data_IF_136739515416
#
_entry.id   IF_136739515416
#
_cell.length_a   1.000
_cell.length_b   1.000
_cell.length_c   1.000
_cell.angle_alpha   90.00
_cell.angle_beta   90.00
_cell.angle_gamma   90.00
#
_symmetry.space_group_name_H-M   'P 1'
#
loop_
_entity.id
_entity.type
_entity.pdbx_description
1 polymer ?
#
# COMPACT_ATOMS: atom_id res chain seq x y z
N UNK A 1 79.54 8.97 -26.78
CA UNK A 1 78.34 9.29 -25.89
C UNK A 1 78.65 9.89 -24.75
N UNK A 2 78.48 11.31 -24.53
CA UNK A 2 78.75 12.10 -23.18
C UNK A 2 77.85 11.83 -22.27
N UNK A 3 78.07 11.86 -20.72
CA UNK A 3 77.50 11.07 -19.62
C UNK A 3 76.54 12.27 -19.52
N UNK A 4 75.05 12.28 -19.13
CA UNK A 4 74.12 13.20 -18.79
C UNK A 4 74.89 13.70 -17.55
N UNK A 5 74.62 14.85 -17.45
CA UNK A 5 75.12 15.82 -16.34
C UNK A 5 74.15 16.08 -15.11
N UNK A 6 74.26 15.55 -13.84
CA UNK A 6 73.63 15.31 -12.86
C UNK A 6 72.75 17.06 -12.64
N UNK A 7 71.49 17.24 -12.21
CA UNK A 7 71.23 18.43 -11.77
C UNK A 7 71.89 18.42 -10.69
N UNK A 8 71.55 20.33 -10.87
CA UNK A 8 71.85 20.96 -9.57
C UNK A 8 70.55 21.21 -8.47
N UNK A 9 71.32 21.33 -6.99
CA UNK A 9 70.50 21.45 -5.88
C UNK A 9 69.65 22.38 -6.08
N UNK A 10 69.34 23.25 -7.00
CA UNK A 10 68.06 24.32 -7.23
C UNK A 10 67.16 23.81 -8.12
N UNK A 11 67.88 22.47 -8.74
CA UNK A 11 67.36 21.90 -10.32
C UNK A 11 66.37 20.97 -9.83
N UNK A 12 66.76 19.99 -8.57
CA UNK A 12 66.58 19.56 -7.94
C UNK A 12 65.08 19.59 -6.79
N UNK A 13 65.59 20.92 -6.38
CA UNK A 13 64.45 21.97 -5.48
C UNK A 13 63.68 21.88 -6.35
N UNK A 14 63.34 22.07 -7.15
CA UNK A 14 62.34 23.18 -8.44
C UNK A 14 61.35 21.71 -8.39
N UNK A 15 62.70 20.12 -9.36
CA UNK A 15 61.68 19.31 -9.71
C UNK A 15 61.17 18.35 -8.52
N UNK A 16 61.35 18.79 -7.28
CA UNK A 16 60.72 18.46 -6.11
C UNK A 16 59.20 19.23 -6.13
N UNK A 17 59.25 20.95 -6.03
CA UNK A 17 58.44 20.99 -5.95
C UNK A 17 57.13 21.10 -7.06
N UNK A 18 57.84 20.63 -8.58
CA UNK A 18 56.53 20.22 -9.81
C UNK A 18 56.36 19.09 -9.74
N UNK A 19 57.22 18.08 -8.93
CA UNK A 19 56.70 17.19 -8.86
C UNK A 19 55.49 17.19 -7.52
N UNK A 20 55.49 17.39 -6.65
CA UNK A 20 54.50 17.85 -5.68
C UNK A 20 53.27 18.13 -6.18
N UNK A 21 53.47 19.33 -6.50
CA UNK A 21 52.28 20.29 -7.38
C UNK A 21 51.32 19.32 -8.61
N UNK A 22 52.22 18.39 -9.40
CA UNK A 22 51.70 17.81 -10.12
C UNK A 22 50.81 16.08 -9.13
N UNK A 23 51.32 15.75 -8.10
CA UNK A 23 50.75 15.24 -7.06
C UNK A 23 49.54 15.30 -6.69
N UNK A 24 49.38 16.73 -6.32
CA UNK A 24 47.83 17.50 -5.43
C UNK A 24 47.29 17.37 -7.05
N UNK A 25 47.99 17.91 -8.48
CA UNK A 25 46.26 18.03 -9.03
C UNK A 25 46.23 16.86 -9.51
N UNK A 26 47.04 15.71 -9.83
CA UNK A 26 46.22 14.29 -9.83
C UNK A 26 45.15 13.78 -9.30
N UNK A 27 45.58 14.24 -7.65
CA UNK A 27 44.72 13.67 -6.34
C UNK A 27 43.37 14.54 -6.57
N UNK A 28 43.53 16.01 -6.98
CA UNK A 28 42.38 16.50 -6.93
C UNK A 28 41.71 15.99 -8.04
N UNK A 29 42.06 15.98 -9.49
CA UNK A 29 41.47 15.43 -10.49
C UNK A 29 40.94 13.98 -10.43
N UNK A 30 41.54 13.24 -9.26
CA UNK A 30 40.88 11.80 -8.69
C UNK A 30 39.58 11.71 -8.21
N UNK A 31 39.78 13.10 -7.00
CA UNK A 31 38.48 13.74 -5.98
C UNK A 31 37.26 13.77 -6.78
N UNK A 32 37.30 14.78 -7.76
CA UNK A 32 36.40 15.33 -8.66
C UNK A 32 36.25 14.30 -9.09
N UNK A 33 36.63 13.23 -10.09
CA UNK A 33 36.50 12.17 -10.87
C UNK A 33 35.51 11.53 -10.00
N UNK A 34 35.87 11.05 -8.84
CA UNK A 34 35.59 9.97 -8.12
C UNK A 34 33.74 10.49 -7.15
N UNK A 35 33.95 12.04 -7.16
CA UNK A 35 32.65 12.52 -6.36
C UNK A 35 32.06 13.04 -7.74
N UNK A 36 32.13 12.93 -8.67
CA UNK A 36 31.00 13.13 -10.09
C UNK A 36 30.41 12.49 -10.28
N UNK A 37 31.35 10.74 -10.32
CA UNK A 37 30.77 9.58 -10.61
C UNK A 37 29.98 8.90 -9.37
N UNK A 38 30.05 9.10 -8.27
CA UNK A 38 29.12 8.96 -7.03
C UNK A 38 27.82 9.83 -7.28
N UNK A 39 27.69 11.04 -7.14
CA UNK A 39 26.82 12.08 -7.63
C UNK A 39 25.62 11.02 -9.00
N UNK A 40 26.47 11.32 -9.83
CA UNK A 40 26.34 10.68 -11.06
C UNK A 40 25.38 9.00 -10.67
N UNK A 41 25.73 8.24 -10.42
CA UNK A 41 25.15 6.97 -9.49
C UNK A 41 23.86 7.31 -8.48
N UNK A 42 24.24 8.29 -7.80
CA UNK A 42 23.06 8.62 -6.82
C UNK A 42 21.66 9.21 -7.62
N UNK A 43 21.99 10.28 -8.67
CA UNK A 43 21.15 10.70 -9.14
C UNK A 43 20.81 9.89 -10.08
N UNK A 44 21.21 8.64 -11.19
CA UNK A 44 20.80 7.60 -11.74
C UNK A 44 19.62 7.02 -10.62
N UNK A 45 20.38 6.28 -9.85
CA UNK A 45 19.77 5.47 -8.59
C UNK A 45 18.10 6.03 -8.35
N UNK A 46 18.28 7.60 -8.28
CA UNK A 46 16.82 8.06 -7.56
C UNK A 46 15.91 8.39 -8.53
N UNK A 47 16.28 8.91 -9.84
CA UNK A 47 16.15 9.11 -10.84
C UNK A 47 15.21 7.80 -11.65
N UNK A 48 15.69 7.04 -12.13
CA UNK A 48 15.23 5.93 -12.95
C UNK A 48 14.89 5.22 -11.75
N UNK A 49 14.53 5.33 -10.31
CA UNK A 49 13.74 4.42 -9.56
C UNK A 49 12.35 4.11 -9.86
N UNK A 50 11.92 3.08 -10.10
CA UNK A 50 10.43 2.99 -10.50
C UNK A 50 9.26 3.26 -9.40
N UNK A 51 9.93 3.29 -7.90
CA UNK A 51 8.85 3.76 -7.08
C UNK A 51 8.85 5.66 -6.77
N UNK A 52 7.98 5.88 -6.75
CA UNK A 52 7.87 7.48 -5.97
C UNK A 52 8.86 7.67 -5.26
N UNK A 53 9.51 8.48 -5.41
CA UNK A 53 10.51 9.05 -4.07
C UNK A 53 10.75 10.50 -3.85
N UNK A 54 10.58 11.15 -2.65
CA UNK A 54 10.83 12.43 -2.16
C UNK A 54 11.89 12.65 -0.94
N UNK A 55 12.61 13.28 -1.55
CA UNK A 55 13.65 14.19 -0.70
C UNK A 55 13.02 15.44 -0.75
N UNK A 56 13.06 14.92 1.44
CA UNK A 56 12.38 16.37 2.22
C UNK A 56 13.04 16.77 3.36
N UNK A 57 12.81 18.15 3.40
CA UNK A 57 13.47 18.66 4.73
C UNK A 57 12.19 19.20 5.70
N UNK A 58 12.82 18.22 6.89
CA UNK A 58 11.59 18.23 8.07
C UNK A 58 12.48 18.79 9.44
N UNK A 59 13.44 19.79 8.62
CA UNK A 59 14.11 20.87 10.42
C UNK A 59 13.43 21.66 10.91
N UNK A 60 12.31 21.99 10.31
CA UNK A 60 11.45 23.43 10.86
C UNK A 60 10.34 22.25 12.09
N UNK A 61 9.98 21.30 11.67
CA UNK A 61 9.10 20.19 11.73
C UNK A 61 9.55 19.86 12.91
N UNK A 62 11.02 19.23 12.86
CA UNK A 62 11.59 19.04 14.02
C UNK A 62 12.14 20.31 15.26
N UNK A 63 12.28 20.95 14.90
CA UNK A 63 12.79 21.92 15.62
C UNK A 63 11.28 22.66 16.34
N UNK A 64 10.63 22.56 15.93
CA UNK A 64 9.11 22.55 16.60
C UNK A 64 9.02 22.00 17.60
N UNK A 65 8.95 20.73 17.10
CA UNK A 65 8.47 19.74 18.21
C UNK A 65 9.67 19.55 19.40
N UNK A 66 10.58 19.82 19.03
CA UNK A 66 11.70 20.15 19.91
C UNK A 66 11.31 21.29 21.21
N UNK A 67 10.66 21.92 20.39
CA UNK A 67 10.27 23.61 21.89
C UNK A 67 8.80 23.07 21.87
N UNK A 68 7.90 22.48 21.52
CA UNK A 68 7.17 22.31 22.25
C UNK A 68 7.40 20.73 23.63
N UNK A 69 8.09 20.18 23.26
CA UNK A 69 8.63 19.14 24.27
C UNK A 69 9.65 19.95 25.43
N UNK A 70 10.19 20.72 25.05
CA UNK A 70 10.85 22.11 26.02
C UNK A 70 9.97 22.38 26.74
N UNK A 71 8.91 22.70 26.67
CA UNK A 71 7.56 23.87 27.45
C UNK A 71 6.88 22.41 28.14
N UNK A 72 7.34 21.12 28.04
CA UNK A 72 6.92 20.19 28.99
C UNK A 72 6.12 19.03 28.52
N UNK A 73 5.64 19.40 27.25
CA UNK A 73 4.76 18.28 26.51
C UNK A 73 5.55 16.86 26.99
N UNK A 74 4.96 16.16 26.91
CA UNK A 74 5.78 14.38 26.56
C UNK A 74 4.35 13.41 26.31
N UNK A 75 3.23 13.62 26.18
CA UNK A 75 2.18 13.28 25.30
C UNK A 75 1.51 13.81 24.37
N UNK A 76 2.43 13.32 23.33
CA UNK A 76 2.13 14.05 22.04
C UNK A 76 1.12 13.79 21.45
N UNK A 77 0.26 12.55 21.28
CA UNK A 77 -0.86 12.17 20.80
C UNK A 77 -1.79 12.98 21.41
N UNK A 78 -2.04 12.90 22.59
CA UNK A 78 -3.11 14.34 23.39
C UNK A 78 -3.16 15.06 22.72
N UNK A 79 -1.95 15.76 22.62
CA UNK A 79 -1.75 17.61 22.16
C UNK A 79 -2.30 17.05 20.84
N UNK A 80 -1.86 16.35 20.21
CA UNK A 80 -2.66 16.87 18.82
C UNK A 80 -4.06 16.32 18.30
N UNK A 81 -4.33 15.58 19.55
CA UNK A 81 -5.92 15.46 19.31
C UNK A 81 -6.55 16.90 19.89
N UNK A 82 -5.89 17.65 20.99
CA UNK A 82 -6.47 18.90 21.19
C UNK A 82 -6.11 20.24 20.10
N UNK A 83 -4.91 20.11 19.74
CA UNK A 83 -4.69 20.89 18.71
C UNK A 83 -4.66 20.40 17.17
N UNK A 84 -5.69 19.79 16.69
CA UNK A 84 -5.47 19.36 15.33
C UNK A 84 -4.65 20.37 14.17
N UNK A 85 -4.94 21.81 14.21
CA UNK A 85 -4.51 22.79 13.79
C UNK A 85 -2.78 22.73 13.18
N UNK A 86 -2.12 22.14 14.36
CA UNK A 86 -0.26 22.30 14.80
C UNK A 86 -0.08 21.35 13.63
N UNK A 87 -1.31 20.31 13.41
CA UNK A 87 -0.57 18.67 12.47
C UNK A 87 -0.51 19.69 10.93
N UNK A 88 -1.99 20.27 10.75
CA UNK A 88 -1.92 20.93 9.22
C UNK A 88 -0.31 21.92 9.26
N UNK A 89 -0.23 22.75 10.50
CA UNK A 89 0.54 23.98 10.77
C UNK A 89 2.58 23.13 10.52
N UNK A 90 2.71 22.06 10.88
CA UNK A 90 3.71 20.94 10.82
C UNK A 90 3.36 20.72 9.21
N UNK A 91 2.62 19.99 8.79
CA UNK A 91 2.79 19.82 6.88
C UNK A 91 3.52 21.25 6.18
N UNK A 92 2.62 22.42 6.48
CA UNK A 92 3.35 23.71 5.95
C UNK A 92 4.55 23.86 6.29
N UNK A 93 5.04 23.85 7.41
CA UNK A 93 6.89 23.49 7.36
C UNK A 93 7.55 22.50 6.45
N UNK A 94 6.59 21.24 6.02
CA UNK A 94 7.97 20.37 5.17
C UNK A 94 8.07 21.07 4.05
N UNK A 95 9.76 20.84 3.41
CA UNK A 95 10.26 21.15 2.59
C UNK A 95 10.35 20.39 1.42
N UNK A 96 9.60 19.92 0.27
CA UNK A 96 10.49 19.02 -0.82
C UNK A 96 11.37 19.76 -1.02
N UNK A 97 12.55 18.70 -1.31
CA UNK A 97 13.93 19.40 -2.33
C UNK A 97 14.03 19.02 -3.42
N UNK A 98 13.60 17.41 -3.30
CA UNK A 98 13.42 16.62 -4.75
C UNK A 98 12.71 15.76 -4.33
N UNK A 99 12.36 15.53 -6.58
CA UNK A 99 11.50 14.28 -6.54
C UNK A 99 11.82 13.31 -7.41
N UNK A 100 11.81 12.11 -7.56
CA UNK A 100 12.02 11.37 -8.98
C UNK A 100 10.87 11.35 -9.61
N UNK A 101 11.31 11.10 -11.22
CA UNK A 101 10.66 10.75 -12.26
C UNK A 101 9.07 9.59 -12.37
N UNK A 102 9.46 8.72 -11.35
CA UNK A 102 8.34 7.86 -11.18
C UNK A 102 7.41 8.87 -10.02
N UNK A 103 7.56 9.86 -9.21
CA UNK A 103 6.50 11.03 -8.52
C UNK A 103 5.74 11.28 -9.18
N UNK A 104 6.99 12.09 -10.43
CA UNK A 104 5.70 13.05 -11.57
C UNK A 104 4.90 12.19 -12.47
N UNK A 105 5.02 11.10 -12.79
CA UNK A 105 4.21 9.96 -13.42
C UNK A 105 3.40 10.36 -12.32
N UNK A 106 3.44 9.47 -11.20
CA UNK A 106 2.26 8.84 -10.03
C UNK A 106 1.17 9.96 -10.44
N UNK A 107 1.59 11.50 -10.02
CA UNK A 107 1.08 12.74 -9.71
C UNK A 107 0.75 13.06 -11.03
N UNK A 108 1.01 12.54 -12.72
CA UNK A 108 0.68 13.18 -13.66
C UNK A 108 1.33 14.79 -14.19
N UNK A 109 2.44 15.19 -13.07
CA UNK A 109 2.81 16.17 -13.52
C UNK A 109 3.75 16.96 -14.50
N UNK A 110 4.04 17.69 -15.04
CA UNK A 110 5.24 17.59 -16.49
C UNK A 110 6.27 17.95 -15.74
N UNK A 111 6.46 19.20 -14.53
CA UNK A 111 7.43 19.78 -14.23
C UNK A 111 7.66 19.57 -12.62
N UNK A 112 8.85 19.23 -12.34
CA UNK A 112 9.08 19.64 -10.54
C UNK A 112 9.26 21.31 -10.51
N UNK A 113 8.75 21.79 -11.00
CA UNK A 113 8.27 23.44 -10.42
C UNK A 113 6.85 23.19 -10.08
N UNK A 114 5.88 22.48 -10.36
CA UNK A 114 4.11 22.29 -9.99
C UNK A 114 4.69 21.69 -8.79
N UNK A 115 5.72 21.14 -7.80
CA UNK A 115 5.69 20.41 -6.31
C UNK A 115 5.51 21.20 -5.54
N UNK A 116 5.63 22.90 -5.65
CA UNK A 116 5.88 23.52 -4.48
C UNK A 116 4.81 23.77 -3.48
N UNK A 117 3.11 22.79 -4.28
CA UNK A 117 1.83 23.51 -3.60
C UNK A 117 1.70 21.86 -2.85
N UNK A 118 2.03 20.70 -3.44
CA UNK A 118 1.97 19.38 -2.90
C UNK A 118 1.98 19.07 -1.75
N UNK A 119 2.64 19.44 -0.54
CA UNK A 119 2.85 19.34 1.11
C UNK A 119 1.74 20.42 1.53
N UNK A 120 1.24 21.68 0.95
CA UNK A 120 0.24 21.82 1.44
C UNK A 120 -0.95 22.09 1.87
N UNK A 121 -1.96 21.35 1.39
CA UNK A 121 -3.59 21.13 0.92
C UNK A 121 -3.89 19.16 0.73
N UNK A 122 -3.25 19.22 2.60
CA UNK A 122 -3.85 17.59 3.51
C UNK A 122 -5.45 17.72 3.26
N UNK A 123 -6.04 16.77 2.81
CA UNK A 123 -7.32 16.43 3.33
C UNK A 123 -7.29 16.04 4.58
N UNK A 124 -8.64 15.49 5.31
CA UNK A 124 -8.58 15.28 6.55
C UNK A 124 -7.52 14.03 7.10
N UNK A 125 -8.02 12.91 5.91
CA UNK A 125 -7.03 11.58 5.85
C UNK A 125 -5.98 11.48 5.63
N UNK A 126 -5.47 12.39 4.54
CA UNK A 126 -3.97 12.35 4.72
C UNK A 126 -3.19 13.46 5.75
N UNK A 127 -4.12 14.23 6.86
CA UNK A 127 -3.54 15.00 7.67
C UNK A 127 -3.77 13.63 8.91
N UNK A 128 -4.49 12.81 9.74
CA UNK A 128 -4.61 11.49 10.72
C UNK A 128 -3.50 11.13 10.11
N UNK A 129 -3.15 10.84 8.99
CA UNK A 129 -2.05 9.68 8.35
C UNK A 129 -0.53 10.55 8.87
N UNK A 130 -0.72 11.56 8.34
CA UNK A 130 0.69 12.46 8.73
C UNK A 130 0.90 12.99 10.55
N UNK A 131 -0.09 12.58 11.16
CA UNK A 131 0.23 12.61 12.53
C UNK A 131 0.23 11.19 12.73
N UNK A 132 0.34 10.48 12.58
CA UNK A 132 1.19 8.88 12.77
C UNK A 132 2.64 9.10 12.56
N UNK A 133 3.13 9.82 11.54
CA UNK A 133 4.38 10.07 10.97
C UNK A 133 4.97 11.42 12.22
N UNK A 134 3.97 12.32 12.82
CA UNK A 134 4.69 13.69 13.69
C UNK A 134 4.99 12.73 15.06
N UNK A 135 3.73 11.48 15.19
CA UNK A 135 4.27 10.57 16.51
C UNK A 135 5.41 9.74 16.22
N UNK A 136 5.95 9.20 15.11
CA UNK A 136 7.20 8.77 15.44
C UNK A 136 8.48 9.45 15.73
N UNK A 137 8.12 11.05 14.43
CA UNK A 137 9.72 11.73 14.98
C UNK A 137 9.60 12.06 16.04
N UNK A 138 8.43 12.33 16.93
CA UNK A 138 8.03 12.59 18.91
C UNK A 138 8.99 11.49 19.01
N UNK A 139 8.45 10.12 18.98
CA UNK A 139 9.33 9.42 19.65
C UNK A 139 11.31 9.18 19.38
N UNK A 140 11.46 9.62 18.29
CA UNK A 140 12.72 9.79 18.02
C UNK A 140 13.05 8.83 16.87
N UNK A 141 12.32 8.16 16.41
CA UNK A 141 12.34 6.77 15.02
C UNK A 141 12.71 7.90 14.32
N UNK A 142 13.89 7.31 13.15
CA UNK A 142 14.69 7.62 12.35
C UNK A 142 14.15 6.71 10.94
N UNK A 143 12.62 6.29 11.00
CA UNK A 143 12.35 5.58 9.80
C UNK A 143 10.99 5.13 10.64
N UNK A 144 9.99 5.16 9.68
CA UNK A 144 8.44 4.90 9.77
C UNK A 144 7.71 4.20 8.60
N UNK A 145 6.80 3.13 9.16
CA UNK A 145 6.35 2.61 7.62
C UNK A 145 4.52 2.82 7.85
N UNK A 146 4.19 3.70 7.21
CA UNK A 146 2.56 3.57 7.50
C UNK A 146 1.76 3.04 5.89
N UNK A 147 1.30 1.83 6.30
CA UNK A 147 0.46 0.75 5.62
C UNK A 147 -1.25 1.25 5.31
N UNK A 148 -1.73 1.15 4.23
CA UNK A 148 -2.99 1.77 3.56
C UNK A 148 -3.37 3.03 4.22
N UNK A 149 -2.45 4.21 3.84
CA UNK A 149 -2.63 4.73 4.10
C UNK A 149 -3.61 5.58 2.97
N UNK A 150 -4.65 6.06 3.03
CA UNK A 150 -5.71 6.51 2.23
C UNK A 150 -5.53 7.77 1.58
N UNK A 151 -6.17 8.10 -0.18
CA UNK A 151 -6.29 9.32 -0.18
C UNK A 151 -5.54 10.35 -0.81
N UNK A 152 -4.62 9.92 -1.46
CA UNK A 152 -3.65 10.95 -2.33
C UNK A 152 -4.81 11.46 -3.52
N UNK A 153 -4.96 11.96 -3.40
CA UNK A 153 -5.84 12.87 -4.40
C UNK A 153 -5.74 13.09 -5.21
N UNK A 154 -4.95 12.15 -6.59
CA UNK A 154 -4.34 12.18 -7.85
C UNK A 154 -5.75 12.24 -8.75
N UNK A 155 -5.88 13.10 -8.65
CA UNK A 155 -6.74 12.99 -10.56
C UNK A 155 -7.92 12.35 -10.88
N UNK A 156 -9.07 12.87 -9.81
CA UNK A 156 -10.26 12.16 -9.32
C UNK A 156 -10.32 10.59 -9.17
N UNK A 157 -9.38 9.91 -8.94
CA UNK A 157 -9.49 8.12 -8.66
C UNK A 157 -8.86 7.79 -7.08
N UNK A 158 -9.53 7.20 -6.66
CA UNK A 158 -9.20 7.15 -4.72
C UNK A 158 -8.09 5.92 -5.71
N UNK A 159 -6.97 5.95 -4.90
CA UNK A 159 -5.02 4.86 -4.97
C UNK A 159 -5.10 4.61 -3.22
N UNK A 160 -4.91 3.26 -3.08
CA UNK A 160 -4.35 2.97 -2.18
C UNK A 160 -2.36 3.17 -1.65
N UNK A 161 -1.87 3.85 -1.19
CA UNK A 161 -0.39 4.16 -1.15
C UNK A 161 0.20 3.42 0.65
N UNK A 162 1.19 2.54 0.28
CA UNK A 162 2.18 2.49 1.41
C UNK A 162 3.00 3.61 1.08
N UNK A 163 3.12 4.30 2.58
CA UNK A 163 4.54 5.74 2.71
C UNK A 163 5.44 5.04 3.71
N UNK A 164 6.34 5.16 3.47
CA UNK A 164 7.68 5.04 4.21
C UNK A 164 8.60 6.23 4.11
N UNK A 165 9.14 6.52 4.98
CA UNK A 165 10.24 7.49 5.47
C UNK A 165 11.31 6.60 6.24
N UNK A 166 12.88 7.69 5.86
CA UNK A 166 13.81 6.86 6.56
C UNK A 166 14.86 8.83 6.01
N UNK A 167 15.53 8.98 7.40
CA UNK A 167 16.21 10.02 7.47
C UNK A 167 17.96 9.86 6.75
N UNK A 168 17.95 9.99 6.05
CA UNK A 168 19.24 10.39 5.80
C UNK A 168 20.60 10.15 6.72
N UNK A 169 22.06 9.17 7.10
CA UNK A 169 22.72 9.14 7.39
C UNK A 169 23.15 10.54 7.67
N UNK A 170 24.13 11.39 9.14
CA UNK A 170 24.27 12.18 9.62
C UNK A 170 23.08 13.25 9.26
N UNK A 171 21.92 13.38 9.76
CA UNK A 171 20.96 14.32 9.82
C UNK A 171 19.60 13.64 10.53
N UNK A 172 20.06 12.70 11.20
CA UNK A 172 19.36 12.16 12.43
C UNK A 172 18.70 12.61 13.59
N UNK A 173 19.49 14.11 13.61
CA UNK A 173 19.52 14.68 14.96
C UNK A 173 18.48 16.16 14.68
N UNK A 174 18.79 16.23 13.29
CA UNK A 174 17.92 17.57 12.75
C UNK A 174 17.00 17.50 11.51
N UNK A 175 16.57 15.75 11.32
CA UNK A 175 15.56 15.00 10.28
C UNK A 175 15.71 16.84 9.17
N UNK A 176 17.22 17.22 8.33
CA UNK A 176 17.27 18.64 7.48
C UNK A 176 16.85 17.39 6.06
N UNK A 177 17.11 16.04 6.32
CA UNK A 177 17.05 15.34 4.92
C UNK A 177 16.39 13.88 4.93
N UNK A 178 15.20 13.94 4.57
CA UNK A 178 14.45 12.60 4.48
C UNK A 178 14.22 12.12 3.65
N UNK A 179 14.22 11.06 3.47
CA UNK A 179 14.06 9.98 2.22
C UNK A 179 12.37 9.69 2.10
N UNK A 180 11.49 10.29 1.83
CA UNK A 180 9.74 9.56 1.30
C UNK A 180 9.45 8.49 0.11
N UNK A 181 9.15 7.54 0.11
CA UNK A 181 8.54 6.46 -0.53
C UNK A 181 7.21 6.18 -0.49
N UNK A 182 6.43 6.40 -1.88
CA UNK A 182 5.12 6.35 -1.91
C UNK A 182 4.90 4.97 -2.62
N UNK A 183 4.13 3.98 -2.46
CA UNK A 183 4.36 2.90 -3.54
C UNK A 183 2.54 2.94 -3.41
N UNK A 184 2.14 2.43 -4.85
CA UNK A 184 1.11 2.29 -4.95
C UNK A 184 0.33 0.76 -5.14
N UNK A 185 -0.71 0.44 -4.11
CA UNK A 185 -0.74 -0.87 -3.72
C UNK A 185 -2.18 -1.38 -4.06
N UNK A 186 -3.30 -0.24 -5.04
CA UNK A 186 -3.96 -0.58 -5.25
C UNK A 186 -4.71 -1.81 -5.48
N UNK A 187 -4.06 -1.86 -6.55
CA UNK A 187 -4.31 -3.29 -7.29
C UNK A 187 -3.97 -4.39 -6.07
N UNK A 188 -3.08 -4.40 -5.38
CA UNK A 188 -2.64 -5.40 -4.32
C UNK A 188 -3.65 -5.50 -3.60
N UNK A 189 -4.14 -4.61 -3.24
CA UNK A 189 -5.76 -4.23 -2.16
C UNK A 189 -7.31 -4.75 -2.76
N UNK A 190 -7.50 -4.69 -4.03
CA UNK A 190 -8.45 -5.28 -4.68
C UNK A 190 -8.65 -6.24 -4.25
N UNK A 191 -7.30 -6.94 -4.96
CA UNK A 191 -7.14 -8.77 -5.10
C UNK A 191 -7.28 -9.14 -4.11
N UNK A 192 -7.16 -8.59 -2.74
CA UNK A 192 -6.90 -9.16 -1.22
C UNK A 192 -7.95 -9.34 -0.96
N UNK A 193 -8.93 -7.86 -0.83
CA UNK A 193 -10.27 -7.77 -0.58
C UNK A 193 -11.64 -8.71 -1.29
N UNK A 194 -11.19 -9.36 -2.48
CA UNK A 194 -11.63 -9.92 -3.48
C UNK A 194 -11.74 -11.61 -3.20
N UNK A 195 -10.40 -11.61 -2.58
CA UNK A 195 -9.82 -13.38 -2.16
C UNK A 195 -10.52 -13.49 -1.03
N UNK A 196 -10.42 -12.11 0.39
CA UNK A 196 -11.13 -12.35 1.22
C UNK A 196 -12.84 -12.75 1.36
N UNK A 197 -13.24 -12.14 0.77
CA UNK A 197 -14.89 -11.88 0.26
C UNK A 197 -15.00 -13.27 -0.68
N UNK A 198 -14.15 -13.88 -1.24
CA UNK A 198 -14.28 -15.66 -1.78
C UNK A 198 -13.98 -16.49 -0.63
N UNK A 199 -13.28 -16.63 0.13
CA UNK A 199 -13.24 -16.92 1.50
C UNK A 199 -14.19 -16.94 2.32
N UNK A 200 -15.22 -15.76 2.49
CA UNK A 200 -15.69 -16.10 3.54
C UNK A 200 -17.23 -16.50 3.13
N UNK A 201 -17.28 -16.39 1.45
CA UNK A 201 -17.97 -17.29 0.76
C UNK A 201 -18.21 -18.43 1.19
N UNK A 202 -16.82 -19.20 1.01
CA UNK A 202 -16.68 -20.53 1.29
C UNK A 202 -16.73 -21.06 2.49
N UNK A 203 -16.47 -20.00 3.59
CA UNK A 203 -16.47 -20.70 5.24
C UNK A 203 -18.26 -20.48 5.54
N UNK A 204 -19.18 -19.63 4.91
CA UNK A 204 -20.31 -19.57 5.41
C UNK A 204 -21.15 -21.04 4.14
N UNK A 205 -20.67 -21.21 3.35
CA UNK A 205 -21.03 -22.60 2.70
C UNK A 205 -20.33 -23.88 3.50
N UNK A 206 -19.66 -24.26 3.83
CA UNK A 206 -18.67 -25.13 4.58
C UNK A 206 -19.49 -25.26 6.15
N UNK A 207 -19.81 -24.49 7.02
CA UNK A 207 -20.13 -24.05 7.94
C UNK A 207 -22.22 -24.77 8.19
N UNK A 208 -22.79 -24.02 7.32
CA UNK A 208 -24.16 -24.34 6.37
C UNK A 208 -24.04 -26.44 5.82
N UNK A 209 -22.69 -26.26 5.49
CA UNK A 209 -22.59 -28.07 4.97
C UNK A 209 -22.65 -28.93 6.24
N UNK A 210 -21.68 -28.52 7.48
CA UNK A 210 -21.61 -28.99 8.66
C UNK A 210 -22.73 -29.09 9.11
N UNK A 211 -23.96 -28.23 9.12
CA UNK A 211 -24.91 -28.40 10.79
C UNK A 211 -26.08 -28.98 9.72
N UNK A 212 -25.86 -29.27 8.33
CA UNK A 212 -26.69 -30.24 7.88
C UNK A 212 -26.53 -31.72 7.80
N UNK A 213 -24.92 -32.03 7.74
CA UNK A 213 -24.70 -33.26 7.88
C UNK A 213 -25.02 -33.59 9.45
N UNK A 214 -25.21 -32.69 10.18
CA UNK A 214 -25.19 -33.13 11.90
C UNK A 214 -26.40 -33.58 12.11
N UNK A 215 -26.96 -32.94 11.08
CA UNK A 215 -28.78 -33.39 11.40
C UNK A 215 -29.58 -34.81 11.15
N UNK A 216 -29.46 -35.48 11.94
CA UNK A 216 -29.71 -37.01 11.74
C UNK A 216 -31.40 -37.73 11.71
N UNK A 217 -32.31 -36.17 11.64
CA UNK A 217 -33.62 -36.34 11.12
C UNK A 217 -33.51 -36.13 9.20
N UNK A 218 -33.87 -36.80 8.96
CA UNK A 218 -34.17 -36.69 6.69
C UNK A 218 -35.00 -35.73 7.03
N UNK A 219 -36.18 -35.68 7.65
CA UNK A 219 -37.11 -34.65 7.63
C UNK A 219 -36.72 -33.28 7.74
N UNK A 220 -36.31 -33.14 9.44
CA UNK A 220 -35.92 -31.83 9.81
C UNK A 220 -34.64 -31.34 8.53
N UNK A 221 -33.61 -32.11 7.92
CA UNK A 221 -32.75 -32.00 6.95
C UNK A 221 -33.30 -31.02 5.85
N UNK A 222 -34.35 -31.65 5.03
CA UNK A 222 -34.31 -31.38 3.89
C UNK A 222 -35.32 -30.17 4.14
N UNK A 223 -36.08 -30.14 5.21
CA UNK A 223 -36.64 -28.74 5.77
C UNK A 223 -36.09 -27.36 5.92
N UNK A 224 -34.64 -27.96 6.18
CA UNK A 224 -33.63 -26.37 6.61
C UNK A 224 -32.88 -26.33 5.42
N UNK A 225 -32.70 -26.75 4.37
CA UNK A 225 -31.90 -27.06 3.07
C UNK A 225 -32.85 -26.29 2.29
N UNK A 226 -34.07 -26.74 2.23
CA UNK A 226 -35.07 -26.14 1.22
C UNK A 226 -35.11 -24.53 1.54
N UNK A 227 -35.62 -24.28 3.06
CA UNK A 227 -35.50 -22.90 3.52
C UNK A 227 -34.23 -21.79 3.60
N UNK A 228 -33.33 -22.52 3.65
CA UNK A 228 -32.41 -21.31 3.33
C UNK A 228 -32.19 -21.48 1.81
N UNK A 229 -31.46 -22.72 0.96
CA UNK A 229 -32.10 -22.01 -0.14
C UNK A 229 -32.53 -21.77 -0.90
N UNK A 230 -33.87 -21.68 -0.36
CA UNK A 230 -35.32 -19.98 -1.15
C UNK A 230 -34.32 -18.61 -0.40
N UNK A 231 -34.07 -18.81 0.87
CA UNK A 231 -33.12 -17.38 1.63
C UNK A 231 -32.06 -16.88 0.72
N UNK A 232 -31.51 -17.93 0.45
CA UNK A 232 -30.05 -17.68 -0.43
C UNK A 232 -30.48 -16.99 -2.01
N UNK A 233 -31.37 -17.48 -2.49
CA UNK A 233 -31.34 -17.31 -3.89
C UNK A 233 -32.85 -16.47 -3.82
N UNK A 234 -33.30 -15.98 -3.16
CA UNK A 234 -34.60 -14.43 -3.19
C UNK A 234 -35.67 -15.51 -3.78
N UNK A 235 -35.66 -16.78 -3.46
CA UNK A 235 -37.01 -17.64 -4.53
C UNK A 235 -38.03 -17.61 -3.48
N UNK A 236 -39.11 -17.36 -4.76
CA UNK A 236 -40.69 -17.43 -4.06
C UNK A 236 -40.78 -18.82 -3.70
N UNK A 237 -40.37 -19.64 -4.07
CA UNK A 237 -40.99 -21.06 -3.85
C UNK A 237 -39.77 -22.05 -4.16
N UNK A 238 -39.48 -23.34 -3.19
CA UNK A 238 -38.31 -24.47 -3.70
C UNK A 238 -38.80 -25.93 -2.95
N UNK A 239 -38.48 -26.55 -3.10
CA UNK A 239 -38.77 -28.22 -3.14
C UNK A 239 -37.74 -28.88 -3.86
N UNK A 240 -37.90 -29.99 -2.83
CA UNK A 240 -36.50 -31.20 -2.90
C UNK A 240 -37.73 -32.34 -3.34
N UNK A 241 -37.14 -32.98 -4.55
CA UNK A 241 -37.77 -34.21 -4.41
C UNK A 241 -36.81 -35.56 -4.17
N UNK A 242 -37.23 -36.62 -3.84
CA UNK A 242 -36.49 -37.82 -3.45
C UNK A 242 -36.80 -38.80 -4.40
N UNK A 243 -35.68 -39.27 -5.33
CA UNK A 243 -35.90 -40.59 -5.96
C UNK A 243 -36.29 -41.65 -5.32
N UNK A 244 -37.33 -42.54 -6.04
CA UNK A 244 -37.07 -43.90 -5.21
C UNK A 244 -37.20 -44.86 -6.30
N UNK A 245 -36.42 -45.41 -6.21
CA UNK A 245 -35.59 -46.27 -7.17
C UNK A 245 -36.52 -47.85 -7.71
N UNK A 246 -37.81 -48.24 -6.68
CA UNK A 246 -38.14 -49.51 -7.26
C UNK A 246 -39.53 -48.99 -7.76
N UNK A 247 -40.00 -47.83 -7.78
CA UNK A 247 -41.33 -47.39 -8.41
C UNK A 247 -40.53 -46.27 -10.04
N UNK A 248 -39.27 -45.92 -10.02
CA UNK A 248 -38.86 -45.42 -11.04
C UNK A 248 -39.55 -43.53 -10.59
N UNK A 249 -40.13 -43.20 -9.60
CA UNK A 249 -40.55 -41.99 -9.30
C UNK A 249 -39.51 -40.78 -8.79
N UNK A 250 -39.86 -39.91 -8.42
CA UNK A 250 -39.73 -38.49 -8.08
C UNK A 250 -41.00 -38.03 -7.00
N UNK A 251 -40.41 -38.32 -5.75
CA UNK A 251 -41.34 -37.77 -4.50
C UNK A 251 -41.32 -36.80 -4.15
N UNK A 252 -42.00 -35.77 -4.02
CA UNK A 252 -41.79 -34.61 -3.61
C UNK A 252 -41.77 -34.76 -1.76
N UNK A 253 -40.63 -34.55 -1.54
CA UNK A 253 -40.31 -34.78 -0.32
C UNK A 253 -40.37 -33.40 0.58
N UNK A 254 -40.22 -32.81 0.60
CA UNK A 254 -40.37 -30.93 1.17
C UNK A 254 -40.67 -30.00 -0.40
N UNK A 255 -41.62 -28.99 0.37
CA UNK A 255 -42.21 -27.66 -0.05
C UNK A 255 -41.63 -26.44 0.61
N UNK A 256 -41.59 -24.99 0.40
CA UNK A 256 -41.61 -24.17 1.00
C UNK A 256 -42.13 -23.03 0.20
N UNK A 257 -42.79 -21.99 0.64
CA UNK A 257 -43.70 -20.52 0.40
C UNK A 257 -44.78 -20.93 -0.54
N UNK A 258 -46.05 -19.83 -0.42
CA UNK A 258 -47.52 -19.96 -0.35
C UNK A 258 -47.65 -19.79 -1.73
N UNK A 259 -48.63 -20.78 -2.77
CA UNK A 259 -48.70 -20.70 -4.25
C UNK A 259 -49.83 -19.97 -4.61
N UNK A 260 -49.97 -18.83 -4.09
CA UNK A 260 -50.72 -17.44 -4.50
C UNK A 260 -50.00 -16.60 -5.67
N UNK A 261 -49.58 -17.14 -6.83
CA UNK A 261 -48.97 -16.45 -7.99
C UNK A 261 -48.55 -17.54 -9.12
N UNK A 262 -48.32 -17.18 -10.33
CA UNK A 262 -47.58 -18.49 -11.39
C UNK A 262 -46.76 -18.54 -10.57
N UNK A 263 -46.29 -20.19 -11.04
CA UNK A 263 -45.19 -20.66 -10.19
C UNK A 263 -44.31 -20.79 -11.45
N UNK A 264 -42.63 -20.78 -11.12
CA UNK A 264 -41.85 -21.04 -12.19
C UNK A 264 -41.36 -22.09 -11.26
N UNK A 265 -40.61 -23.36 -11.67
CA UNK A 265 -39.95 -24.32 -10.66
C UNK A 265 -38.35 -24.24 -11.69
N UNK A 266 -37.42 -24.65 -10.48
CA UNK A 266 -36.37 -24.67 -10.60
C UNK A 266 -35.82 -26.13 -9.48
N UNK A 267 -35.37 -27.40 -10.22
CA UNK A 267 -35.59 -28.43 -9.31
C UNK A 267 -33.96 -28.59 -9.27
N UNK A 268 -32.99 -28.77 -7.97
CA UNK A 268 -32.25 -28.77 -7.50
C UNK A 268 -31.95 -30.65 -7.23
N UNK A 269 -31.74 -31.37 -8.01
CA UNK A 269 -31.20 -33.04 -7.67
C UNK A 269 -30.32 -33.22 -7.05
N UNK A 270 -30.18 -33.72 -5.88
CA UNK A 270 -29.10 -33.63 -5.62
C UNK A 270 -28.22 -35.66 -6.21
N UNK A 271 -27.84 -35.25 -7.28
CA UNK A 271 -26.64 -35.93 -7.68
C UNK A 271 -26.35 -37.74 -8.71
N UNK A 272 -27.67 -38.19 -9.01
CA UNK A 272 -28.13 -38.97 -9.53
C UNK A 272 -29.16 -39.57 -10.44
N UNK A 273 -29.63 -38.25 -11.24
CA UNK A 273 -30.49 -37.94 -11.74
C UNK A 273 -30.26 -37.14 -12.91
N UNK A 274 -28.96 -37.06 -13.58
CA UNK A 274 -28.81 -36.11 -14.88
C UNK A 274 -29.49 -36.81 -15.94
N UNK A 275 -29.47 -38.11 -16.53
CA UNK A 275 -30.24 -38.81 -17.39
C UNK A 275 -31.47 -38.80 -17.86
N UNK A 276 -32.26 -38.28 -17.10
CA UNK A 276 -33.88 -38.37 -17.46
C UNK A 276 -34.25 -36.99 -17.52
N UNK A 277 -33.96 -36.03 -17.43
CA UNK A 277 -34.72 -34.64 -17.79
C UNK A 277 -34.50 -34.05 -19.26
N UNK A 278 -34.42 -35.00 -19.63
CA UNK A 278 -34.73 -34.49 -21.41
C UNK A 278 -35.74 -34.97 -21.80
N UNK A 279 -36.87 -35.62 -20.85
CA UNK A 279 -38.45 -35.99 -21.68
C UNK A 279 -39.25 -35.75 -20.54
N UNK A 280 -40.41 -34.88 -20.46
CA UNK A 280 -41.63 -35.40 -19.98
C UNK A 280 -41.40 -34.30 -19.17
N UNK A 281 -41.25 -32.91 -19.55
CA UNK A 281 -42.10 -31.43 -18.80
C UNK A 281 -43.25 -32.35 -19.06
N UNK A 282 -44.52 -32.46 -18.28
CA UNK A 282 -45.86 -32.03 -18.44
C UNK A 282 -46.70 -32.48 -16.86
N UNK A 283 -47.54 -31.84 -16.33
CA UNK A 283 -47.79 -30.59 -16.46
C UNK A 283 -47.95 -30.21 -14.53
#
# INVERSE_FOLDING_TARGET
MSRPTPFGPAEATLLGMLATQAAIAIRNTQLINSLQQSEARYRGLFEESPISLWEEDFSAVKAYLDGVRAEGITDFAAYFEQHPAEIQRCAEMVRVIDVNRATLKLYRLSHKKELHNLGQTLNPDELNNFKAELLAITNGEVRFKGENLTDLLLSQDKIFVNLSWSVAPGYEATYARVLVSLVDVTEHKQAEEESQRRLAELEALGQISLELSAELDLDTLLNSIVLRATELFEAKLGGIYLYRPEADVLELAIATGSPQGRVAWSCIAVKECRAKFGKQAAP
#
